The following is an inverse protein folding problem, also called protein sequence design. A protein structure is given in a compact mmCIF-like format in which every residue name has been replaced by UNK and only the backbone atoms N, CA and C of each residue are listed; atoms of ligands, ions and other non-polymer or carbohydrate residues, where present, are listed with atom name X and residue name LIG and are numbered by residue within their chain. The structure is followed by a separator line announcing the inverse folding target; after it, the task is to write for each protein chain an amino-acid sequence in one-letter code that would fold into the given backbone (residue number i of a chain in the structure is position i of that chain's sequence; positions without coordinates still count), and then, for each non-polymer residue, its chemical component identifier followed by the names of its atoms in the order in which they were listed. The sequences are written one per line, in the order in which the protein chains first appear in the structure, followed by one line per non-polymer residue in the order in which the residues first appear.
data_IF_572937459732
#
_entry.id   IF_572937459732
#
_cell.length_a   1.000
_cell.length_b   1.000
_cell.length_c   1.000
_cell.angle_alpha   90.00
_cell.angle_beta   90.00
_cell.angle_gamma   90.00
#
_symmetry.space_group_name_H-M   'P 1'
#
loop_
_entity.id
_entity.type
_entity.pdbx_description
1 polymer ?
#
# COMPACT_ATOMS: atom_id res chain seq x y z
N UNK A 1 45.15 -13.47 5.52
CA UNK A 1 43.89 -14.37 5.56
C UNK A 1 42.71 -13.20 6.55
N UNK A 2 42.87 -12.46 7.10
CA UNK A 2 41.93 -11.30 7.57
C UNK A 2 41.65 -10.30 6.32
N UNK A 3 42.37 -10.21 5.33
CA UNK A 3 42.32 -9.18 4.45
C UNK A 3 41.04 -9.95 3.42
N UNK A 4 41.10 -10.84 3.14
CA UNK A 4 40.47 -11.90 1.89
C UNK A 4 38.70 -12.00 2.63
N UNK A 5 39.05 -12.89 3.87
CA UNK A 5 37.35 -12.56 5.13
C UNK A 5 36.89 -11.07 4.70
N UNK A 6 37.75 -9.98 4.82
CA UNK A 6 36.91 -8.62 4.91
C UNK A 6 36.13 -8.10 3.47
N UNK A 7 37.52 -8.42 2.53
CA UNK A 7 36.45 -8.03 0.88
C UNK A 7 35.35 -8.94 0.98
N UNK A 8 35.35 -10.11 1.26
CA UNK A 8 33.87 -11.40 1.25
C UNK A 8 33.06 -10.49 1.76
N UNK A 9 33.17 -10.22 3.03
CA UNK A 9 31.90 -9.29 3.80
C UNK A 9 31.76 -8.49 3.27
N UNK A 10 32.61 -7.45 3.04
CA UNK A 10 32.33 -6.22 2.41
C UNK A 10 31.41 -6.27 1.21
N UNK A 11 31.93 -7.32 -0.07
CA UNK A 11 31.24 -7.57 -1.14
C UNK A 11 29.95 -8.40 -0.85
N UNK A 12 29.51 -9.23 0.21
CA UNK A 12 27.86 -9.92 0.92
C UNK A 12 27.06 -8.49 1.01
N UNK A 13 28.05 -7.53 1.74
CA UNK A 13 27.06 -6.01 2.44
C UNK A 13 26.76 -5.54 1.11
N UNK A 14 27.29 -5.03 0.54
CA UNK A 14 27.38 -4.86 -0.78
C UNK A 14 26.08 -5.27 -2.09
N UNK A 15 26.18 -6.52 -2.25
CA UNK A 15 24.86 -7.61 -2.78
C UNK A 15 23.74 -6.99 -1.96
N UNK A 16 23.83 -7.43 -0.50
CA UNK A 16 22.61 -6.94 0.69
C UNK A 16 21.66 -5.72 -0.17
N UNK A 17 22.61 -5.09 -0.09
CA UNK A 17 22.19 -3.72 -0.22
C UNK A 17 21.95 -3.53 -1.70
N UNK A 18 22.05 -3.83 -2.86
CA UNK A 18 21.66 -3.35 -3.83
C UNK A 18 20.17 -4.41 -4.25
N UNK A 19 20.70 -5.41 -3.77
CA UNK A 19 18.97 -6.48 -3.30
C UNK A 19 17.73 -5.55 -3.32
N UNK A 20 18.17 -4.39 -2.14
CA UNK A 20 17.21 -3.99 -1.80
C UNK A 20 16.53 -2.75 -2.96
N UNK A 21 17.46 -2.64 -3.83
CA UNK A 21 17.09 -1.62 -5.10
C UNK A 21 17.97 -0.42 -4.18
N UNK A 22 18.31 0.20 -3.26
CA UNK A 22 18.95 1.13 -3.19
C UNK A 22 20.62 1.62 -4.43
N UNK A 23 20.34 3.01 -4.75
CA UNK A 23 21.89 2.90 -5.67
C UNK A 23 23.05 3.24 -4.95
N UNK A 24 23.76 2.32 -5.42
CA UNK A 24 24.98 2.35 -4.31
C UNK A 24 26.08 2.90 -5.64
N UNK A 25 27.03 3.64 -5.28
CA UNK A 25 28.41 4.01 -5.90
C UNK A 25 29.48 2.62 -5.87
N UNK A 26 30.38 2.39 -7.03
CA UNK A 26 31.51 1.64 -6.70
C UNK A 26 32.52 1.39 -5.71
N UNK A 27 32.61 2.90 -5.28
CA UNK A 27 33.65 3.31 -4.43
C UNK A 27 33.39 3.49 -2.80
N UNK A 28 31.91 3.25 -2.51
CA UNK A 28 31.47 3.53 -1.26
C UNK A 28 32.07 2.37 -0.52
N UNK A 29 32.38 2.88 0.95
CA UNK A 29 32.72 2.19 2.02
C UNK A 29 31.69 1.05 2.74
N UNK A 30 31.93 0.56 3.64
CA UNK A 30 31.37 -0.65 4.69
C UNK A 30 30.34 0.24 5.25
N UNK A 31 31.08 1.42 6.03
CA UNK A 31 30.06 2.33 6.77
C UNK A 31 28.88 2.56 5.93
N UNK A 32 29.58 3.36 4.58
CA UNK A 32 28.20 4.16 4.27
C UNK A 32 27.11 3.42 3.61
N UNK A 33 27.90 1.70 3.50
CA UNK A 33 26.82 0.69 2.89
C UNK A 33 26.07 0.67 4.24
N UNK A 34 26.46 0.12 5.26
CA UNK A 34 25.42 -0.41 6.50
C UNK A 34 24.41 0.95 6.68
N UNK A 35 24.81 2.28 6.41
CA UNK A 35 24.04 3.31 6.73
C UNK A 35 23.03 3.74 5.64
N UNK A 36 23.38 3.10 4.69
CA UNK A 36 22.03 3.40 3.24
C UNK A 36 20.90 2.11 3.61
N UNK A 37 21.20 1.09 4.15
CA UNK A 37 20.70 -0.25 4.37
C UNK A 37 19.63 0.52 5.85
N UNK A 38 20.18 0.58 6.77
CA UNK A 38 19.85 0.94 7.84
C UNK A 38 18.66 2.19 7.57
N UNK A 39 19.47 3.09 6.89
CA UNK A 39 18.17 4.45 6.66
C UNK A 39 16.84 4.17 5.81
N UNK A 40 17.21 2.71 4.82
CA UNK A 40 16.15 2.17 3.60
C UNK A 40 14.99 1.28 4.99
N UNK A 41 15.54 0.63 5.52
CA UNK A 41 14.91 -0.45 6.16
C UNK A 41 14.19 0.67 7.32
N UNK A 42 14.44 1.98 7.95
CA UNK A 42 13.74 2.73 8.95
C UNK A 42 12.51 2.94 8.26
N UNK A 43 13.22 3.94 6.74
CA UNK A 43 12.48 4.42 5.97
C UNK A 43 10.94 3.67 5.80
N UNK A 44 11.44 2.09 5.33
CA UNK A 44 10.08 1.42 4.99
C UNK A 44 9.30 0.79 6.14
N UNK A 45 9.84 0.52 7.58
CA UNK A 45 9.08 0.98 8.69
C UNK A 45 8.18 1.99 8.73
N UNK A 46 8.59 3.06 8.93
CA UNK A 46 7.78 4.20 8.57
C UNK A 46 6.62 4.18 7.76
N UNK A 47 6.68 3.64 6.27
CA UNK A 47 5.65 3.96 5.49
C UNK A 47 4.44 2.54 5.79
N UNK A 48 5.10 1.36 6.21
CA UNK A 48 4.15 0.60 6.72
C UNK A 48 3.97 0.50 7.98
N UNK A 49 4.12 1.16 8.85
CA UNK A 49 3.57 1.49 10.13
C UNK A 49 2.39 3.36 9.78
N UNK A 50 2.72 3.99 8.71
CA UNK A 50 1.91 5.07 8.34
C UNK A 50 0.32 4.89 7.45
N UNK A 51 0.71 3.48 7.05
CA UNK A 51 -0.38 2.82 5.95
C UNK A 51 -1.08 1.97 7.07
N UNK A 52 -0.94 1.41 8.18
CA UNK A 52 -1.24 0.25 9.32
C UNK A 52 -2.90 0.92 9.64
N UNK A 53 -2.78 2.21 9.94
CA UNK A 53 -4.32 2.86 10.07
C UNK A 53 -5.35 2.77 9.31
N UNK A 54 -4.84 2.86 8.29
CA UNK A 54 -5.61 2.72 6.87
C UNK A 54 -5.86 1.83 6.51
N UNK A 55 -4.99 0.23 6.71
CA UNK A 55 -5.06 -0.84 6.47
C UNK A 55 -6.26 -1.45 7.32
N UNK A 56 -6.07 -0.78 8.44
CA UNK A 56 -7.46 -1.36 9.60
C UNK A 56 -8.66 -1.26 9.28
N UNK A 57 -8.56 0.39 9.02
CA UNK A 57 -10.04 1.00 8.70
C UNK A 57 -10.88 0.32 7.44
N UNK A 58 -9.67 -0.11 6.03
CA UNK A 58 -10.25 -0.59 5.12
C UNK A 58 -10.31 -2.09 5.82
N UNK A 59 -9.66 -2.75 6.11
CA UNK A 59 -10.19 -4.00 6.16
C UNK A 59 -11.69 -4.16 7.28
N UNK A 60 -11.71 -3.46 8.08
CA UNK A 60 -12.73 -2.89 9.20
C UNK A 60 -13.73 -2.88 8.22
N UNK A 61 -13.68 -1.66 7.15
CA UNK A 61 -14.80 -1.25 5.85
C UNK A 61 -15.42 -2.75 5.20
N UNK A 62 -14.49 -3.17 4.78
CA UNK A 62 -15.22 -4.00 3.38
C UNK A 62 -15.97 -5.47 4.53
N UNK A 63 -15.21 -5.77 6.00
CA UNK A 63 -16.06 -6.43 6.44
C UNK A 63 -17.29 -6.04 6.65
N UNK A 64 -17.52 -4.98 7.19
CA UNK A 64 -18.46 -4.37 7.40
C UNK A 64 -19.91 -4.14 6.29
N UNK A 65 -19.00 -3.75 5.04
CA UNK A 65 -20.03 -3.42 4.19
C UNK A 65 -20.30 -5.12 3.14
N UNK A 66 -19.59 -6.01 3.37
CA UNK A 66 -19.71 -7.56 3.10
C UNK A 66 -21.37 -7.94 4.26
N UNK A 67 -20.95 -7.48 5.36
CA UNK A 67 -22.06 -8.26 6.60
C UNK A 67 -23.43 -7.37 5.82
N UNK A 68 -23.36 -6.73 6.47
CA UNK A 68 -24.03 -5.38 6.19
C UNK A 68 -25.24 -4.86 4.15
N UNK A 69 -24.22 -4.74 3.39
CA UNK A 69 -25.08 -4.07 2.15
C UNK A 69 -24.66 -4.75 1.21
N UNK A 70 -24.12 -5.95 1.46
CA UNK A 70 -23.86 -6.83 -0.18
C UNK A 70 -24.42 -7.98 0.70
N UNK A 71 -25.38 -8.24 -1.30
CA UNK A 71 -26.22 -8.93 -0.81
C UNK A 71 -26.20 -11.00 -1.28
N UNK A 72 -26.80 -11.38 -1.19
CA UNK A 72 -26.57 -12.64 -1.60
C UNK A 72 -25.84 -13.00 -2.84
N UNK A 73 -26.89 -12.06 -3.96
CA UNK A 73 -26.34 -12.45 -5.20
C UNK A 73 -25.08 -11.45 -6.07
N UNK A 74 -24.41 -10.48 -5.34
CA UNK A 74 -24.01 -9.61 -5.47
C UNK A 74 -22.29 -10.48 -5.19
N UNK A 75 -21.18 -9.73 -5.87
CA UNK A 75 -19.56 -11.07 -5.09
C UNK A 75 -19.43 -9.57 -4.15
N UNK A 76 -18.44 -10.37 -3.06
CA UNK A 76 -18.17 -9.81 -1.81
C UNK A 76 -16.82 -8.95 -2.18
N UNK A 77 -16.71 -7.50 -1.23
CA UNK A 77 -15.18 -6.64 -1.54
C UNK A 77 -13.93 -7.67 -0.72
N UNK A 78 -12.80 -7.43 -1.51
CA UNK A 78 -11.78 -8.58 -0.39
C UNK A 78 -10.75 -7.16 -0.17
N UNK A 79 -10.12 -6.98 0.94
CA UNK A 79 -9.05 -5.69 0.52
C UNK A 79 -7.61 -6.51 0.90
N UNK A 80 -7.04 -6.07 -0.01
CA UNK A 80 -5.42 -6.87 0.03
C UNK A 80 -4.54 -6.00 0.19
N UNK A 81 -3.71 -6.69 1.92
CA UNK A 81 -2.32 -5.59 2.03
C UNK A 81 -1.51 -6.30 1.63
N UNK A 82 -0.74 -5.41 0.54
CA UNK A 82 0.50 -5.59 -0.02
C UNK A 82 1.59 -4.55 0.60
N UNK A 83 1.44 -3.81 2.00
CA UNK A 83 2.04 -2.95 2.02
C UNK A 83 3.59 -3.50 2.60
N UNK A 84 3.54 -4.53 3.21
CA UNK A 84 5.14 -5.45 2.86
C UNK A 84 5.81 -5.46 1.55
N UNK A 85 5.30 -5.51 0.50
CA UNK A 85 5.72 -6.37 -0.38
C UNK A 85 6.01 -4.79 -1.60
N UNK A 86 4.71 -4.08 -1.68
CA UNK A 86 4.86 -3.18 -2.68
C UNK A 86 4.53 -1.45 -1.69
N UNK A 87 4.19 -1.63 -0.66
CA UNK A 87 3.83 -0.19 -0.04
C UNK A 87 2.27 0.46 -0.36
N UNK A 88 1.21 -1.06 -0.82
CA UNK A 88 -0.23 -0.79 -1.07
C UNK A 88 -1.13 -1.66 -0.82
N UNK A 89 -2.10 -0.79 -0.77
CA UNK A 89 -3.27 -1.42 -0.09
C UNK A 89 -4.74 -1.10 -1.21
N UNK A 90 -5.28 -1.91 -1.54
CA UNK A 90 -6.19 -2.05 -2.08
C UNK A 90 -7.67 -3.25 -2.27
N UNK A 91 -8.39 -2.25 -2.24
CA UNK A 91 -10.19 -3.28 -2.25
C UNK A 91 -10.62 -3.47 -3.85
N UNK A 92 -10.90 -4.61 -3.86
CA UNK A 92 -11.50 -5.12 -5.06
C UNK A 92 -12.70 -6.05 -4.77
N UNK A 93 -13.30 -6.63 -6.01
CA UNK A 93 -14.46 -7.33 -6.10
C UNK A 93 -13.51 -8.79 -5.58
N UNK A 94 -14.38 -9.29 -4.61
CA UNK A 94 -12.89 -10.87 -4.60
C UNK A 94 -13.26 -11.79 -6.01
N UNK A 95 -14.02 -11.90 -6.91
CA UNK A 95 -13.65 -12.37 -8.12
C UNK A 95 -12.75 -11.91 -9.37
N UNK A 96 -12.44 -10.72 -8.92
CA UNK A 96 -12.02 -9.67 -10.10
C UNK A 96 -10.42 -9.80 -9.99
N UNK A 97 -9.32 -9.72 -11.11
CA UNK A 97 -8.16 -9.57 -10.52
C UNK A 97 -7.93 -8.66 -10.12
N UNK A 98 -6.83 -8.89 -9.51
CA UNK A 98 -5.89 -7.68 -8.65
C UNK A 98 -5.39 -6.52 -9.60
N UNK A 99 -5.97 -6.37 -10.88
CA UNK A 99 -5.26 -5.18 -11.68
C UNK A 99 -6.97 -4.07 -12.11
N UNK A 100 -7.73 -5.02 -11.42
CA UNK A 100 -9.21 -3.99 -11.60
C UNK A 100 -9.75 -3.63 -10.22
N UNK A 101 -8.71 -3.21 -9.28
CA UNK A 101 -9.03 -2.56 -8.00
C UNK A 101 -9.63 -1.58 -7.48
N UNK A 102 -11.18 -0.98 -6.77
CA UNK A 102 -11.32 -0.29 -7.25
C UNK A 102 -10.86 0.89 -6.44
N UNK A 103 -10.32 0.40 -4.84
CA UNK A 103 -9.66 1.62 -4.08
C UNK A 103 -7.98 0.85 -4.22
N UNK A 104 -7.33 2.03 -4.49
CA UNK A 104 -5.73 2.03 -4.17
C UNK A 104 -5.58 2.97 -3.17
N UNK A 105 -4.63 2.40 -1.99
CA UNK A 105 -3.97 3.14 -0.91
C UNK A 105 -2.63 3.22 -0.86
N UNK A 106 -1.68 4.18 -1.08
CA UNK A 106 -0.41 4.30 -0.65
C UNK A 106 0.11 5.67 -0.23
N UNK A 107 1.50 5.50 -0.52
CA UNK A 107 2.03 6.75 0.70
C UNK A 107 2.66 8.01 -0.85
N UNK A 108 2.33 8.70 -1.22
CA UNK A 108 2.52 9.49 -2.19
C UNK A 108 4.23 9.66 -2.59
N UNK A 109 4.63 9.24 -3.79
CA UNK A 109 6.33 8.55 -4.20
C UNK A 109 6.93 7.48 -3.10
N UNK A 110 5.93 6.66 -2.28
CA UNK A 110 7.25 6.01 -1.17
C UNK A 110 7.64 6.26 -0.26
N UNK A 111 7.69 7.77 0.07
CA UNK A 111 8.00 8.35 1.08
C UNK A 111 7.30 8.56 1.86
N UNK A 112 8.18 8.64 3.16
CA UNK A 112 7.60 8.25 4.62
C UNK A 112 6.98 9.82 5.18
N UNK A 113 7.45 10.68 4.44
CA UNK A 113 7.32 12.52 4.93
C UNK A 113 6.29 12.52 4.13
N UNK A 114 5.42 11.93 3.07
CA UNK A 114 4.66 12.57 2.05
C UNK A 114 3.26 11.80 2.66
N UNK A 115 1.98 12.15 1.84
CA UNK A 115 0.55 11.91 2.21
C UNK A 115 0.44 10.95 2.03
N UNK A 116 -0.65 10.40 2.00
CA UNK A 116 -1.56 9.47 1.92
C UNK A 116 -2.50 9.34 0.51
N UNK A 117 -2.20 8.73 -0.41
CA UNK A 117 -3.13 9.40 -1.54
C UNK A 117 -4.05 7.69 -1.65
N UNK A 118 -4.83 8.26 -2.15
CA UNK A 118 -6.70 7.24 -2.58
C UNK A 118 -7.08 7.03 -3.83
N UNK A 119 -6.82 6.66 -4.92
CA UNK A 119 -7.34 6.48 -6.09
C UNK A 119 -8.32 5.81 -6.07
N UNK A 120 -9.34 6.55 -6.62
CA UNK A 120 -10.79 6.07 -6.69
C UNK A 120 -11.33 5.93 -8.26
N UNK A 121 -11.27 4.03 -8.44
CA UNK A 121 -12.22 3.63 -10.01
C UNK A 121 -13.25 3.07 -9.85
N UNK A 122 -13.80 3.32 -8.60
CA UNK A 122 -15.06 2.87 -8.19
C UNK A 122 -16.40 3.28 -9.25
N UNK A 123 -16.37 4.18 -9.66
CA UNK A 123 -16.92 4.91 -10.77
C UNK A 123 -16.54 4.64 -11.99
N UNK A 124 -16.98 4.29 -13.02
CA UNK A 124 -16.17 4.11 -14.39
C UNK A 124 -16.32 5.63 -14.79
N UNK A 125 -17.15 6.32 -14.35
CA UNK A 125 -17.38 7.24 -15.64
C UNK A 125 -16.27 8.46 -15.04
N UNK A 126 -15.86 8.34 -13.66
CA UNK A 126 -15.41 9.45 -13.20
C UNK A 126 -13.82 9.16 -12.19
N UNK A 127 -13.10 8.26 -12.30
CA UNK A 127 -12.27 8.15 -11.49
C UNK A 127 -11.23 9.40 -10.96
N UNK A 128 -11.45 9.52 -10.03
CA UNK A 128 -10.73 10.47 -8.58
C UNK A 128 -9.26 9.65 -7.93
N UNK A 129 -8.64 11.06 -7.28
CA UNK A 129 -7.51 10.77 -6.63
C UNK A 129 -7.87 11.64 -5.28
N UNK A 130 -7.37 11.26 -4.39
CA UNK A 130 -7.34 12.28 -2.78
C UNK A 130 -6.43 11.96 -2.14
N UNK A 131 -5.60 13.56 -1.20
CA UNK A 131 -4.35 12.97 -0.84
C UNK A 131 -5.44 13.04 0.38
N UNK A 132 -4.30 12.64 1.57
CA UNK A 132 -4.78 12.81 3.03
C UNK A 132 -3.51 12.62 4.04
N UNK A 133 -3.51 13.23 4.97
CA UNK A 133 -2.25 13.57 6.16
C UNK A 133 -2.71 12.00 6.41
N UNK A 134 -1.51 11.00 7.83
CA UNK A 134 -1.59 10.41 8.05
C UNK A 134 -2.36 10.38 9.34
N UNK A 135 -2.67 11.80 9.98
CA UNK A 135 -3.25 11.54 10.89
C UNK A 135 -5.18 11.63 10.55
N UNK A 136 -5.32 12.14 9.14
CA UNK A 136 -6.81 12.34 8.75
C UNK A 136 -7.42 11.09 7.95
N UNK A 137 -7.40 9.50 9.03
CA UNK A 137 -7.94 8.78 8.59
C UNK A 137 -9.55 8.83 8.84
N UNK A 138 -10.00 9.34 9.95
CA UNK A 138 -11.82 9.22 9.60
C UNK A 138 -12.38 9.90 8.42
N UNK A 139 -11.51 10.99 7.87
CA UNK A 139 -11.85 11.40 6.21
C UNK A 139 -11.54 10.75 5.00
N UNK A 140 -10.41 9.84 5.44
CA UNK A 140 -9.74 8.98 4.33
C UNK A 140 -11.27 7.62 4.71
N UNK A 141 -11.03 7.55 5.41
CA UNK A 141 -12.29 5.91 5.90
C UNK A 141 -14.03 7.07 5.55
N UNK A 142 -14.70 7.84 5.73
CA UNK A 142 -15.81 8.49 5.07
C UNK A 142 -15.76 8.63 3.29
N UNK A 143 -14.75 8.84 3.03
CA UNK A 143 -14.22 8.47 1.14
C UNK A 143 -14.23 7.29 0.67
N UNK A 144 -13.82 6.36 1.31
CA UNK A 144 -14.06 5.12 1.27
C UNK A 144 -15.47 4.65 1.60
N UNK A 145 -16.12 4.67 2.24
CA UNK A 145 -17.39 4.13 2.94
C UNK A 145 -18.57 5.06 1.48
N UNK A 146 -18.52 6.13 1.18
CA UNK A 146 -19.05 6.73 0.38
C UNK A 146 -18.70 6.35 -0.96
N UNK A 147 -17.60 6.22 -1.57
CA UNK A 147 -17.28 5.23 -2.70
C UNK A 147 -17.86 4.13 -2.71
N UNK A 148 -17.71 3.43 -2.22
CA UNK A 148 -18.26 1.36 -2.15
C UNK A 148 -19.75 1.81 -1.99
N UNK A 149 -20.28 2.29 -0.77
CA UNK A 149 -22.23 2.43 -0.73
C UNK A 149 -22.66 2.94 -2.17
N UNK A 150 -21.87 4.09 -2.44
CA UNK A 150 -22.34 4.49 -3.67
C UNK A 150 -22.37 3.26 -5.00
N UNK A 151 -21.07 2.71 -4.83
CA UNK A 151 -21.16 1.20 -6.33
C UNK A 151 -22.16 0.33 -5.92
N UNK A 152 -22.39 0.24 -4.47
CA UNK A 152 -22.92 -0.89 -3.92
C UNK A 152 -24.68 -0.42 -4.52
N UNK A 153 -25.30 0.68 -4.41
CA UNK A 153 -26.30 1.04 -5.05
C UNK A 153 -26.16 0.78 -7.16
N UNK A 154 -25.29 1.51 -7.33
CA UNK A 154 -25.27 1.40 -8.77
C UNK A 154 -25.52 0.18 -9.22
N UNK A 155 -24.71 -1.32 -8.27
CA UNK A 155 -25.02 -2.84 -9.03
C UNK A 155 -26.53 -3.02 -8.55
N UNK A 156 -26.93 -2.29 -7.69
CA UNK A 156 -28.35 -3.00 -7.11
C UNK A 156 -29.09 -2.33 -8.05
N UNK A 157 -29.23 -1.28 -8.74
CA UNK A 157 -29.76 -0.59 -9.65
C UNK A 157 -30.11 -1.59 -11.15
N UNK A 158 -28.84 -1.91 -11.34
CA UNK A 158 -28.24 -2.71 -12.80
C UNK A 158 -29.42 -4.10 -13.11
N UNK A 159 -29.77 -4.65 -11.44
CA UNK A 159 -29.98 -5.66 -11.65
C UNK A 159 -31.94 -5.88 -11.71
N UNK A 160 -32.03 -4.86 -11.51
CA UNK A 160 -33.85 -4.30 -11.21
C UNK A 160 -34.53 -3.73 -12.75
#
# INVERSE_FOLDING_TARGET
LKDKYRVIRDQKIRERVEALGVKIKGDEDRETLLKKEKDYKIARQKIELSLESFYRSSSSLVFQLNKRHVTRHMSIFRCIDQRFETGEIFIKWDEAPDEEWLLLIYIKDNSPEKGIIIEDKSNPEKNSSHEFKSNEIFKASDLMVDSLTQLISRKRAKKD
#
